data_IF_550502688227
#
_entry.id   IF_550502688227
#
_cell.length_a   1.000
_cell.length_b   1.000
_cell.length_c   1.000
_cell.angle_alpha   90.00
_cell.angle_beta   90.00
_cell.angle_gamma   90.00
#
_symmetry.space_group_name_H-M   'P 1'
#
loop_
_entity.id
_entity.type
_entity.pdbx_description
1 polymer ?
#
# COMPACT_ATOMS: atom_id res chain seq x y z
N UNK A 1 -3.81 33.11 8.56
CA UNK A 1 -4.14 32.30 9.60
C UNK A 1 -3.17 31.00 9.56
N UNK A 2 -2.71 30.16 10.21
CA UNK A 2 -2.18 28.83 10.01
C UNK A 2 -3.64 27.99 10.04
N UNK A 3 -3.59 26.98 9.20
CA UNK A 3 -5.17 25.57 9.47
C UNK A 3 -4.64 25.36 10.81
N UNK A 4 -5.64 24.71 11.10
CA UNK A 4 -5.92 23.97 12.06
C UNK A 4 -5.51 23.24 11.97
N UNK A 5 -4.34 22.09 13.01
CA UNK A 5 -4.02 20.57 13.01
C UNK A 5 -4.72 19.95 12.65
N UNK A 6 -5.99 19.89 12.80
CA UNK A 6 -7.13 18.72 12.93
C UNK A 6 -7.38 18.86 11.11
N UNK A 7 -7.16 20.34 10.35
CA UNK A 7 -7.40 20.31 9.14
C UNK A 7 -6.71 19.55 8.25
N UNK A 8 -5.34 19.93 8.75
CA UNK A 8 -3.83 19.55 8.09
C UNK A 8 -4.00 18.34 7.50
N UNK A 9 -4.34 17.46 8.90
CA UNK A 9 -3.96 15.57 9.37
C UNK A 9 -5.37 15.51 8.15
N UNK A 10 -6.67 15.98 7.83
CA UNK A 10 -7.65 15.50 7.33
C UNK A 10 -7.46 15.75 5.68
N UNK A 11 -6.44 16.93 5.94
CA UNK A 11 -6.37 17.47 4.01
C UNK A 11 -5.38 16.25 3.23
N UNK A 12 -4.67 15.66 4.84
CA UNK A 12 -3.60 14.95 3.86
C UNK A 12 -3.88 13.45 3.87
N UNK A 13 -4.79 12.92 4.68
CA UNK A 13 -5.28 11.89 4.92
C UNK A 13 -6.33 11.26 3.64
N UNK A 14 -7.02 12.49 2.88
CA UNK A 14 -7.90 12.47 2.01
C UNK A 14 -7.08 12.38 0.95
N UNK A 15 -6.34 13.38 0.58
CA UNK A 15 -5.52 13.69 -0.65
C UNK A 15 -4.87 12.35 -0.52
N UNK A 16 -4.06 11.71 0.16
CA UNK A 16 -3.76 10.40 0.45
C UNK A 16 -4.47 9.49 -0.68
N UNK A 17 -5.34 8.86 0.82
CA UNK A 17 -6.26 8.59 -0.65
C UNK A 17 -6.84 7.84 -1.94
N UNK A 18 -6.54 9.60 -1.91
CA UNK A 18 -7.55 9.65 -3.95
C UNK A 18 -5.77 9.13 -4.41
N UNK A 19 -4.61 9.54 -4.53
CA UNK A 19 -3.47 9.18 -4.41
C UNK A 19 -3.56 7.85 -5.02
N UNK A 20 -3.71 6.89 -3.81
CA UNK A 20 -3.32 5.67 -3.80
C UNK A 20 -4.65 4.71 -4.61
N UNK A 21 -5.73 5.49 -4.07
CA UNK A 21 -6.69 4.46 -5.13
C UNK A 21 -6.64 5.17 -6.69
N UNK A 22 -5.75 5.52 -7.43
CA UNK A 22 -5.85 5.97 -8.38
C UNK A 22 -6.69 6.68 -8.85
N UNK A 23 -6.94 8.15 -8.03
CA UNK A 23 -7.67 9.32 -8.86
C UNK A 23 -6.89 10.70 -9.64
N UNK A 24 -5.45 10.13 -9.55
CA UNK A 24 -4.80 10.77 -10.11
C UNK A 24 -4.23 9.76 -11.42
N UNK A 25 -4.16 9.64 -12.63
CA UNK A 25 -3.35 8.34 -13.28
C UNK A 25 -1.70 9.27 -12.97
N UNK A 26 -0.90 7.86 -13.26
CA UNK A 26 0.54 8.16 -12.77
C UNK A 26 1.03 8.95 -14.38
N UNK A 27 2.08 10.03 -13.68
CA UNK A 27 2.23 11.03 -14.61
C UNK A 27 1.67 12.35 -14.98
N UNK A 28 0.20 11.92 -14.11
CA UNK A 28 -0.73 13.30 -13.93
C UNK A 28 -0.06 14.38 -12.78
N UNK A 29 -0.15 15.77 -13.28
CA UNK A 29 0.05 16.95 -12.78
C UNK A 29 -0.84 17.17 -11.32
N UNK A 30 -0.41 16.88 -10.40
CA UNK A 30 -1.28 17.53 -9.32
C UNK A 30 -1.55 19.28 -8.86
N UNK A 31 -2.60 19.72 -8.62
CA UNK A 31 -2.38 21.25 -9.01
C UNK A 31 -3.11 21.51 -7.13
N UNK A 32 -2.23 22.00 -6.52
CA UNK A 32 -2.23 22.59 -5.14
C UNK A 32 -3.52 23.59 -4.82
N UNK A 33 -3.81 24.17 -5.66
CA UNK A 33 -4.96 25.61 -6.22
C UNK A 33 -6.44 24.72 -6.21
N UNK A 34 -6.72 23.94 -7.45
CA UNK A 34 -7.12 22.50 -7.85
C UNK A 34 -7.70 21.97 -6.58
N UNK A 35 -6.98 21.19 -5.79
CA UNK A 35 -7.33 20.79 -5.18
C UNK A 35 -8.09 21.23 -3.49
N UNK A 36 -7.46 22.18 -3.79
CA UNK A 36 -7.91 23.44 -2.05
C UNK A 36 -9.46 23.75 -2.66
N UNK A 37 -9.37 23.76 -3.32
CA UNK A 37 -10.83 24.57 -4.37
C UNK A 37 -12.12 23.36 -4.12
N UNK A 38 -11.66 22.11 -4.16
CA UNK A 38 -12.21 20.82 -3.90
C UNK A 38 -12.26 20.54 -3.01
N UNK A 39 -11.49 20.74 -2.37
CA UNK A 39 -11.46 20.07 -0.67
C UNK A 39 -11.64 21.47 0.12
N UNK A 40 -12.43 22.55 -0.29
CA UNK A 40 -13.01 23.71 0.59
C UNK A 40 -12.10 24.07 1.44
N UNK A 41 -11.00 23.77 1.39
CA UNK A 41 -9.72 24.65 2.18
C UNK A 41 -8.58 25.82 1.80
N UNK A 42 -7.74 25.71 2.64
CA UNK A 42 -6.93 27.25 1.74
C UNK A 42 -5.62 26.07 1.16
N UNK A 43 -4.47 26.25 0.18
CA UNK A 43 -3.70 25.86 -0.54
C UNK A 43 -2.42 25.81 0.51
N UNK A 44 -2.53 26.35 1.83
CA UNK A 44 -0.63 25.91 2.37
C UNK A 44 -1.49 24.36 3.51
N UNK A 45 -2.48 23.89 3.79
CA UNK A 45 -2.70 22.89 4.59
C UNK A 45 -2.54 21.64 3.16
N UNK A 46 -2.87 21.70 1.95
CA UNK A 46 -2.74 21.21 0.38
C UNK A 46 -1.13 20.77 0.42
N UNK A 47 -0.38 22.15 -0.11
CA UNK A 47 0.66 22.24 -0.28
C UNK A 47 1.59 21.15 1.01
N UNK A 48 1.20 21.37 2.31
CA UNK A 48 1.90 20.81 3.56
C UNK A 48 1.90 19.18 3.14
N UNK A 49 0.36 19.03 2.88
CA UNK A 49 -0.22 17.23 2.74
C UNK A 49 0.65 17.23 1.34
N UNK A 50 0.96 17.87 0.46
CA UNK A 50 1.39 17.48 -0.99
C UNK A 50 2.89 16.89 -0.16
N UNK A 51 3.54 17.89 0.14
CA UNK A 51 4.86 18.16 0.72
C UNK A 51 5.26 16.52 1.37
N UNK A 52 4.57 15.96 2.17
CA UNK A 52 4.61 15.05 2.78
C UNK A 52 4.36 13.64 2.01
N UNK A 53 3.18 13.65 0.90
CA UNK A 53 3.15 12.56 0.21
C UNK A 53 4.31 12.46 -0.70
N UNK A 54 5.36 13.30 -1.10
CA UNK A 54 6.23 13.60 -2.11
C UNK A 54 8.06 12.69 -1.06
N UNK A 55 7.35 13.43 0.56
CA UNK A 55 8.94 12.50 1.24
C UNK A 55 8.09 10.90 1.23
N UNK A 56 6.73 10.49 0.88
CA UNK A 56 6.22 8.96 0.90
C UNK A 56 6.41 8.41 -0.33
N UNK A 57 7.15 9.06 -1.31
CA UNK A 57 7.32 9.04 -2.66
C UNK A 57 5.75 8.64 -3.32
N UNK A 58 4.45 9.05 -3.05
CA UNK A 58 3.47 8.92 -3.30
C UNK A 58 3.09 9.96 -4.26
N UNK A 59 4.33 10.92 -4.34
CA UNK A 59 3.93 12.36 -5.30
C UNK A 59 5.73 12.82 -5.60
N UNK A 60 5.62 13.17 -6.63
CA UNK A 60 7.55 13.68 -7.20
C UNK A 60 6.98 14.94 -7.41
N UNK A 61 8.23 16.15 -7.00
CA UNK A 61 8.20 17.10 -7.37
C UNK A 61 8.66 17.73 -9.08
N UNK A 62 7.73 18.91 -9.59
CA UNK A 62 8.27 18.95 -10.83
C UNK A 62 8.92 20.34 -11.04
N UNK A 63 10.10 20.24 -11.86
CA UNK A 63 11.49 21.45 -11.59
C UNK A 63 10.35 22.59 -12.76
N UNK A 64 9.28 22.95 -12.47
CA UNK A 64 8.16 23.92 -12.80
C UNK A 64 7.84 24.54 -11.53
N UNK A 65 7.91 23.74 -10.49
CA UNK A 65 6.93 23.54 -9.24
C UNK A 65 5.70 22.85 -9.39
N UNK A 66 5.15 22.65 -7.91
CA UNK A 66 3.53 21.43 -8.38
C UNK A 66 4.34 19.62 -8.09
N UNK A 67 3.16 19.20 -8.32
CA UNK A 67 3.82 18.02 -7.91
C UNK A 67 3.02 16.56 -9.65
N UNK A 68 3.98 15.22 -9.30
CA UNK A 68 3.04 14.58 -10.22
C UNK A 68 3.13 12.94 -9.76
N UNK A 69 2.41 12.94 -9.99
CA UNK A 69 2.11 10.91 -9.78
C UNK A 69 3.56 10.34 -10.15
N UNK A 70 4.17 9.41 -9.76
CA UNK A 70 4.75 8.73 -10.28
C UNK A 70 4.65 7.85 -11.04
N UNK A 71 5.45 7.78 -12.17
CA UNK A 71 5.02 6.67 -13.06
C UNK A 71 5.76 5.39 -12.57
N UNK A 72 5.03 4.14 -12.96
CA UNK A 72 5.00 2.71 -12.74
C UNK A 72 5.71 2.11 -13.53
N UNK A 73 7.67 1.83 -13.43
CA UNK A 73 7.46 1.40 -14.51
C UNK A 73 7.93 -0.14 -13.86
N UNK A 74 8.47 -1.00 -14.87
CA UNK A 74 8.30 -2.81 -14.52
C UNK A 74 9.38 -2.76 -13.35
N UNK A 75 10.64 -2.35 -13.55
CA UNK A 75 11.58 -2.41 -12.70
C UNK A 75 11.75 -1.60 -11.35
N UNK A 76 10.56 -0.62 -11.27
CA UNK A 76 10.64 -0.13 -9.94
C UNK A 76 9.59 -1.03 -9.20
N UNK A 77 8.52 -1.15 -9.90
CA UNK A 77 7.34 -2.30 -8.94
C UNK A 77 8.41 -3.14 -9.01
N UNK A 78 8.94 -4.10 -9.60
CA UNK A 78 9.74 -4.95 -9.06
C UNK A 78 10.94 -5.29 -8.24
N UNK A 79 11.16 -3.71 -8.04
CA UNK A 79 12.21 -3.79 -6.66
C UNK A 79 11.55 -3.45 -5.20
N UNK A 80 10.04 -2.54 -5.73
CA UNK A 80 9.09 -2.57 -4.57
C UNK A 80 8.46 -3.69 -3.66
N UNK A 81 8.15 -4.48 -5.14
CA UNK A 81 7.55 -6.12 -4.09
C UNK A 81 9.04 -7.23 -3.71
N UNK A 82 9.96 -6.75 -4.00
CA UNK A 82 11.40 -7.34 -3.62
C UNK A 82 11.60 -6.87 -2.40
N UNK A 83 11.68 -5.81 -2.18
CA UNK A 83 11.48 -4.83 -0.83
C UNK A 83 10.35 -4.97 0.02
N UNK A 84 9.45 -4.99 -0.02
CA UNK A 84 8.50 -5.27 0.18
C UNK A 84 8.14 -6.73 1.45
N UNK A 85 8.95 -7.67 0.25
CA UNK A 85 9.37 -9.12 1.18
C UNK A 85 10.38 -8.70 1.73
N UNK A 86 11.60 -8.26 1.73
CA UNK A 86 12.51 -8.72 2.75
C UNK A 86 11.91 -7.99 4.08
N UNK A 87 11.05 -6.79 3.71
CA UNK A 87 10.78 -6.33 5.46
C UNK A 87 10.00 -7.30 6.45
N UNK A 88 8.67 -8.14 5.21
CA UNK A 88 7.95 -8.72 5.80
C UNK A 88 8.73 -10.19 6.37
N UNK A 89 9.71 -10.25 5.49
CA UNK A 89 10.48 -11.58 6.28
C UNK A 89 11.16 -11.22 7.49
N UNK A 90 11.40 -10.24 7.37
CA UNK A 90 12.31 -9.83 8.62
C UNK A 90 11.44 -9.83 10.24
N UNK A 91 10.30 -9.00 9.93
CA UNK A 91 9.16 -8.67 10.69
C UNK A 91 8.80 -10.46 11.11
N UNK A 92 9.24 -11.04 10.27
CA UNK A 92 8.31 -12.53 10.51
C UNK A 92 9.36 -13.08 11.56
N UNK A 93 10.75 -13.33 11.24
CA UNK A 93 11.51 -13.83 12.12
C UNK A 93 11.57 -13.01 13.69
N UNK A 94 11.35 -11.63 13.51
CA UNK A 94 11.33 -11.23 14.87
C UNK A 94 10.38 -10.81 15.87
N UNK A 95 9.13 -11.75 15.23
CA UNK A 95 7.82 -11.93 15.73
C UNK A 95 8.08 -12.31 17.16
N UNK A 96 6.93 -11.06 18.14
CA UNK A 96 6.70 -11.60 19.81
C UNK A 96 5.60 -12.83 19.44
N UNK A 97 5.90 -13.54 19.93
CA UNK A 97 4.89 -14.63 20.19
C UNK A 97 3.54 -14.43 21.44
N UNK A 98 3.76 -13.26 22.31
CA UNK A 98 2.74 -12.65 22.82
C UNK A 98 1.91 -11.46 22.14
N UNK A 99 2.31 -10.74 21.22
CA UNK A 99 1.22 -10.29 20.40
C UNK A 99 -0.24 -10.54 19.88
N UNK A 100 -1.10 -10.12 20.74
CA UNK A 100 -2.52 -10.43 20.45
C UNK A 100 -2.70 -9.81 19.06
N UNK A 101 -2.84 -10.81 17.93
CA UNK A 101 -3.66 -9.68 16.32
C UNK A 101 -4.99 -10.73 16.65
N UNK A 102 -5.88 -9.35 15.81
CA UNK A 102 -7.20 -9.70 15.50
C UNK A 102 -7.02 -10.56 14.50
N UNK A 103 -7.91 -11.64 14.77
CA UNK A 103 -8.19 -13.10 14.27
C UNK A 103 -8.95 -12.27 12.58
N UNK A 104 -8.45 -12.15 11.72
CA UNK A 104 -8.52 -11.98 9.76
C UNK A 104 -9.27 -13.07 9.92
N UNK A 105 -9.29 -14.25 9.70
CA UNK A 105 -9.71 -15.65 9.11
C UNK A 105 -11.05 -14.79 8.66
N UNK A 106 -12.25 -14.78 9.46
CA UNK A 106 -13.05 -14.63 9.41
C UNK A 106 -14.16 -13.40 8.39
N UNK A 107 -12.92 -12.20 8.26
CA UNK A 107 -13.13 -11.21 7.44
C UNK A 107 -12.52 -11.41 5.71
N UNK A 108 -11.48 -12.76 5.73
CA UNK A 108 -10.69 -12.60 4.85
C UNK A 108 -11.70 -13.87 3.43
N UNK A 109 -12.48 -14.72 4.63
CA UNK A 109 -13.18 -16.00 4.00
C UNK A 109 -14.65 -15.28 2.90
N UNK A 110 -15.10 -14.18 3.49
CA UNK A 110 -15.71 -13.36 3.07
C UNK A 110 -15.45 -12.58 1.33
N UNK A 111 -14.31 -12.92 1.32
CA UNK A 111 -13.50 -11.96 0.27
C UNK A 111 -14.16 -12.44 -0.45
N UNK A 112 -14.20 -11.34 -2.03
CA UNK A 112 -14.68 -11.93 -3.16
C UNK A 112 -13.44 -11.86 -4.50
N UNK A 113 -13.17 -12.19 -5.53
CA UNK A 113 -12.08 -12.06 -6.26
C UNK A 113 -12.08 -11.27 -7.17
N UNK A 114 -13.84 -10.92 -7.37
CA UNK A 114 -14.23 -9.57 -8.31
C UNK A 114 -14.36 -8.52 -7.38
N UNK A 115 -14.16 -8.02 -6.25
CA UNK A 115 -14.13 -7.05 -5.29
C UNK A 115 -12.15 -6.54 -5.32
N UNK A 116 -11.46 -5.31 -6.09
CA UNK A 116 -10.43 -5.22 -5.56
C UNK A 116 -9.81 -4.34 -4.51
N UNK A 117 -11.24 -4.02 -4.32
CA UNK A 117 -10.70 -2.84 -3.01
C UNK A 117 -10.48 -3.54 -2.20
N UNK A 118 -11.82 -4.06 -1.53
CA UNK A 118 -11.86 -5.41 -0.64
C UNK A 118 -10.34 -6.25 -0.45
N UNK A 119 -9.91 -6.56 -1.40
CA UNK A 119 -8.92 -7.45 -1.80
C UNK A 119 -7.82 -7.06 -0.91
N UNK A 120 -7.44 -5.68 -1.38
CA UNK A 120 -6.24 -4.35 -1.39
C UNK A 120 -6.24 -4.09 0.19
N UNK A 121 -7.46 -3.86 0.46
CA UNK A 121 -7.31 -3.56 2.18
C UNK A 121 -7.00 -4.86 3.41
N UNK A 122 -8.14 -5.72 3.01
CA UNK A 122 -7.21 -7.03 3.28
C UNK A 122 -6.35 -7.48 3.71
N UNK A 123 -5.33 -7.19 2.28
CA UNK A 123 -4.05 -7.04 2.02
C UNK A 123 -2.96 -6.48 2.83
N UNK A 124 -3.30 -5.09 3.10
CA UNK A 124 -3.06 -4.17 3.72
C UNK A 124 -3.01 -4.69 5.35
N UNK A 125 -4.58 -4.64 5.72
CA UNK A 125 -4.45 -5.29 7.00
C UNK A 125 -3.80 -6.76 7.53
N UNK A 126 -3.59 -7.92 6.85
CA UNK A 126 -2.84 -8.46 6.63
C UNK A 126 -1.07 -8.13 7.22
N UNK A 127 -0.70 -7.64 6.06
CA UNK A 127 0.84 -6.85 6.35
C UNK A 127 0.51 -6.32 7.49
N UNK A 128 0.12 -5.24 7.85
CA UNK A 128 -0.07 -4.59 9.30
C UNK A 128 -0.16 -5.26 10.11
N UNK A 129 -0.88 -6.22 10.48
CA UNK A 129 -0.46 -7.02 11.73
C UNK A 129 0.58 -8.23 11.98
N UNK A 130 1.32 -8.52 10.57
CA UNK A 130 2.65 -8.33 10.52
C UNK A 130 3.56 -7.75 11.11
N UNK A 131 3.30 -6.34 10.79
CA UNK A 131 4.25 -5.33 11.49
C UNK A 131 3.79 -5.31 12.80
N UNK A 132 2.81 -5.34 13.17
CA UNK A 132 3.12 -5.33 14.43
C UNK A 132 3.27 -6.43 15.43
N UNK A 133 2.88 -7.34 14.96
CA UNK A 133 3.49 -8.67 15.71
C UNK A 133 5.49 -9.14 15.66
N UNK A 134 5.94 -7.64 15.27
CA UNK A 134 7.30 -7.85 15.09
C UNK A 134 7.93 -6.70 16.21
N UNK A 135 8.74 -7.77 16.82
CA UNK A 135 9.83 -6.63 18.09
C UNK A 135 10.19 -5.66 17.88
N UNK A 136 10.24 -5.22 16.46
CA UNK A 136 11.18 -3.93 15.97
C UNK A 136 10.01 -3.43 15.46
N UNK A 137 9.67 -1.83 16.18
CA UNK A 137 8.52 -1.07 15.01
C UNK A 137 8.71 -0.70 13.59
N UNK A 138 10.28 -0.46 13.61
CA UNK A 138 10.73 0.31 12.17
C UNK A 138 10.09 -0.98 11.24
N UNK A 139 9.77 -2.67 11.59
CA UNK A 139 9.41 -3.74 10.50
C UNK A 139 7.93 -3.16 9.89
N UNK A 140 7.01 -2.28 10.88
CA UNK A 140 6.11 -1.71 11.00
C UNK A 140 5.70 -0.54 9.87
N UNK A 141 6.48 0.18 10.74
CA UNK A 141 6.66 1.40 9.76
C UNK A 141 6.94 1.27 7.99
N UNK A 142 8.04 0.75 7.73
CA UNK A 142 8.38 0.43 6.54
C UNK A 142 7.16 -0.12 5.87
N UNK A 143 6.61 -1.59 6.38
CA UNK A 143 5.61 -2.18 5.69
C UNK A 143 4.26 -1.17 5.33
N UNK A 144 3.97 -0.05 6.28
CA UNK A 144 3.05 0.64 5.70
C UNK A 144 3.42 1.65 4.57
N UNK A 145 4.65 1.78 4.71
CA UNK A 145 5.12 3.07 3.45
C UNK A 145 5.23 2.24 2.23
N UNK A 146 5.62 0.87 2.46
CA UNK A 146 5.58 0.14 1.01
C UNK A 146 4.44 -0.49 0.51
N UNK A 147 3.58 -0.67 1.86
CA UNK A 147 2.42 -0.91 1.19
C UNK A 147 1.51 0.19 0.36
N UNK A 148 2.04 1.26 1.06
CA UNK A 148 0.96 2.85 0.54
C UNK A 148 1.64 2.68 -0.96
N UNK A 149 2.72 2.23 -1.36
CA UNK A 149 3.20 2.71 -2.83
C UNK A 149 3.09 1.93 -3.91
N UNK A 150 2.46 0.70 -2.54
CA UNK A 150 1.90 -0.55 -3.87
C UNK A 150 0.46 -0.61 -3.73
N UNK A 151 0.03 0.11 -3.32
CA UNK A 151 -1.60 -0.22 -3.16
C UNK A 151 -2.55 0.07 -4.81
N UNK A 152 -1.87 0.90 -5.99
CA UNK A 152 -1.95 1.30 -7.17
C UNK A 152 -2.02 0.37 -7.40
N UNK A 153 -1.21 -0.44 -7.34
CA UNK A 153 -0.49 -1.45 -8.32
C UNK A 153 -1.47 -3.54 -7.98
N UNK A 154 -1.63 -2.99 -6.61
CA UNK A 154 -2.54 -4.02 -6.13
C UNK A 154 -3.79 -3.81 -7.05
N UNK A 155 -4.68 -2.97 -7.03
CA UNK A 155 -5.62 -2.40 -7.29
C UNK A 155 -6.13 -3.20 -8.68
N UNK A 156 -4.83 -3.21 -9.61
CA UNK A 156 -4.64 -3.74 -10.86
C UNK A 156 -4.00 -4.87 -10.91
N UNK A 157 -4.33 -6.51 -10.10
CA UNK A 157 -3.87 -7.43 -9.84
C UNK A 157 -4.93 -9.05 -10.26
N UNK A 158 -5.74 -8.19 -11.33
CA UNK A 158 -7.45 -8.76 -11.53
C UNK A 158 -6.80 -10.28 -12.31
N UNK A 159 -5.64 -9.97 -12.80
CA UNK A 159 -5.31 -11.36 -13.77
C UNK A 159 -4.52 -12.45 -13.02
N UNK A 160 -4.52 -11.94 -11.70
CA UNK A 160 -4.11 -13.29 -10.44
C UNK A 160 -5.36 -14.32 -9.92
N UNK A 161 -5.72 -14.85 -10.24
CA UNK A 161 -7.06 -15.71 -10.12
C UNK A 161 -6.69 -15.98 -8.46
N UNK A 162 -6.96 -16.31 -7.98
CA UNK A 162 -7.40 -16.95 -6.33
C UNK A 162 -7.28 -16.41 -5.25
N UNK A 163 -6.96 -14.70 -5.29
CA UNK A 163 -6.42 -14.32 -4.57
C UNK A 163 -7.42 -13.90 -3.26
N UNK A 164 -8.84 -14.44 -3.10
CA UNK A 164 -9.37 -14.29 -1.63
C UNK A 164 -8.65 -15.74 -0.74
N UNK A 165 -8.62 -16.71 -1.92
CA UNK A 165 -8.04 -17.94 -1.34
C UNK A 165 -6.68 -17.76 -0.93
N UNK A 166 -5.86 -17.22 -1.82
CA UNK A 166 -4.55 -16.89 -1.49
C UNK A 166 -3.92 -16.07 -0.06
N UNK A 167 -4.90 -15.08 -0.12
CA UNK A 167 -4.92 -13.82 1.45
C UNK A 167 -5.34 -15.45 2.58
N UNK A 168 -5.87 -16.27 2.18
CA UNK A 168 -6.78 -17.00 3.27
C UNK A 168 -5.45 -18.16 3.59
N UNK A 169 -4.72 -18.37 2.52
CA UNK A 169 -3.74 -19.21 2.86
C UNK A 169 -2.42 -18.87 3.46
N UNK A 170 -2.31 -17.36 3.38
CA UNK A 170 -1.06 -16.66 4.06
C UNK A 170 -1.82 -16.26 5.45
N UNK A 171 -2.93 -16.19 5.33
CA UNK A 171 -3.33 -16.05 6.83
C UNK A 171 -2.70 -17.14 7.75
N UNK A 172 -3.81 -18.41 7.30
CA UNK A 172 -3.33 -19.69 8.16
C UNK A 172 -1.63 -19.85 8.40
N UNK A 173 -0.91 -19.66 7.27
CA UNK A 173 0.25 -20.32 7.73
C UNK A 173 0.91 -19.12 8.82
N UNK A 174 0.30 -17.60 8.76
CA UNK A 174 0.81 -17.12 9.85
C UNK A 174 0.50 -16.96 11.52
N UNK A 175 -1.27 -17.76 11.23
CA UNK A 175 -1.95 -17.70 12.38
C UNK A 175 -1.68 -19.23 13.38
N UNK A 176 -1.96 -20.42 12.78
CA UNK A 176 -1.25 -21.60 13.17
C UNK A 176 -0.09 -22.21 12.84
N UNK A 177 0.91 -21.76 12.03
CA UNK A 177 2.34 -22.67 11.73
C UNK A 177 3.19 -22.05 12.29
N UNK A 178 4.27 -23.02 12.10
CA UNK A 178 5.95 -22.67 12.21
C UNK A 178 6.16 -21.62 11.38
N UNK A 179 6.90 -20.33 11.67
CA UNK A 179 7.66 -18.69 10.96
C UNK A 179 8.06 -19.75 9.80
N UNK A 180 8.85 -20.81 9.64
CA UNK A 180 9.15 -21.54 7.81
C UNK A 180 7.87 -20.86 7.07
N UNK A 181 6.55 -22.03 7.64
CA UNK A 181 5.40 -21.91 6.87
C UNK A 181 4.95 -20.22 6.87
N UNK A 182 5.38 -19.49 7.17
CA UNK A 182 4.68 -18.11 7.23
C UNK A 182 5.80 -17.49 6.00
N UNK A 183 6.93 -17.76 6.09
CA UNK A 183 8.01 -16.89 5.36
C UNK A 183 7.64 -17.90 4.10
N UNK A 184 7.47 -19.31 3.89
CA UNK A 184 7.00 -19.60 2.54
C UNK A 184 5.49 -19.36 1.94
N UNK A 185 4.91 -18.84 2.42
CA UNK A 185 3.50 -18.47 2.32
C UNK A 185 4.16 -16.93 1.51
N UNK A 186 4.35 -16.07 2.38
CA UNK A 186 5.05 -14.84 1.86
C UNK A 186 6.11 -14.71 0.97
N UNK A 187 6.84 -15.86 0.73
CA UNK A 187 7.28 -15.85 -0.35
C UNK A 187 6.81 -16.27 -2.01
N UNK A 188 5.86 -17.00 -1.69
CA UNK A 188 4.56 -17.31 -2.65
C UNK A 188 4.14 -16.30 -3.09
N UNK A 189 3.44 -15.59 -2.13
CA UNK A 189 2.67 -14.46 -2.18
C UNK A 189 3.23 -13.75 -3.41
N UNK A 190 4.81 -12.85 -2.75
CA UNK A 190 5.59 -11.92 -3.98
C UNK A 190 6.04 -12.72 -5.19
N UNK A 191 6.32 -13.88 -5.11
CA UNK A 191 6.88 -14.67 -6.70
C UNK A 191 5.74 -14.56 -7.51
N UNK A 192 4.44 -14.71 -6.93
CA UNK A 192 3.42 -14.55 -8.24
C UNK A 192 3.23 -12.81 -8.55
N UNK A 193 3.08 -12.11 -7.98
CA UNK A 193 3.14 -10.80 -8.29
C UNK A 193 4.32 -10.18 -9.45
N UNK A 194 5.97 -11.01 -8.33
CA UNK A 194 6.95 -10.77 -9.58
C UNK A 194 7.00 -11.03 -10.91
N UNK A 195 6.52 -12.18 -11.08
CA UNK A 195 5.77 -12.96 -12.64
C UNK A 195 5.10 -12.27 -13.39
N UNK A 196 4.48 -11.37 -13.05
CA UNK A 196 3.19 -10.55 -13.50
C UNK A 196 3.36 -8.81 -13.83
N UNK A 197 4.43 -8.55 -12.78
CA UNK A 197 4.75 -6.80 -13.22
C UNK A 197 4.48 -6.26 -14.46
N UNK A 198 4.85 -7.10 -15.21
CA UNK A 198 4.81 -6.20 -16.77
C UNK A 198 3.38 -6.46 -17.18
N UNK A 199 2.46 -7.57 -16.74
CA UNK A 199 0.88 -6.89 -16.88
C UNK A 199 0.39 -6.43 -15.54
N UNK A 200 0.80 -6.23 -14.62
CA UNK A 200 0.35 -5.29 -13.65
C UNK A 200 0.60 -4.03 -14.07
N UNK A 201 1.82 -3.61 -14.07
CA UNK A 201 2.31 -2.16 -14.65
C UNK A 201 0.97 -1.75 -16.24
N UNK A 202 1.05 -2.51 -17.20
CA UNK A 202 0.26 -2.35 -18.23
C UNK A 202 -1.36 -2.24 -17.95
N UNK A 203 -1.62 -2.95 -16.66
CA UNK A 203 -3.15 -2.89 -16.44
C UNK A 203 -3.48 -1.57 -15.80
N UNK A 204 -2.41 -0.64 -15.16
CA UNK A 204 -2.52 0.57 -14.50
C UNK A 204 -3.26 1.23 -15.36
N UNK A 205 -2.54 1.62 -16.44
CA UNK A 205 -2.35 2.33 -17.56
C UNK A 205 -3.66 2.80 -18.87
N UNK A 206 -4.02 1.00 -18.34
CA UNK A 206 -5.69 0.53 -19.25
C UNK A 206 -6.62 1.27 -18.18
N UNK A 207 -7.73 2.00 -19.62
CA UNK A 207 -8.93 2.44 -18.72
C UNK A 207 -9.62 1.47 -18.42
#
# INVERSE_FOLDING_TARGET
MAPEPVTAELTYQRLKREVMHGRFRPGTQVISHSIAQEFGTSISPVRDAMQRLASERLLHHQAGGGFEVPHFEASALENLYAWHQDVVRLALRDRDSGADAEDLLPRLLMLRDDDPEALVQATTDLFAAIGQGSSNAEHGVAIEAIGSRLHLARLHEAQLGDRSAELVAVWSALSAGPVSTAIAAIRAYHRRRLRRVPAIVRAIYVP
#
